data_IF_036028993932
#
_entry.id   IF_036028993932
#
_cell.length_a   1.000
_cell.length_b   1.000
_cell.length_c   1.000
_cell.angle_alpha   90.00
_cell.angle_beta   90.00
_cell.angle_gamma   90.00
#
_symmetry.space_group_name_H-M   'P 1'
#
loop_
_entity.id
_entity.type
_entity.pdbx_description
1 polymer ?
#
# COMPACT_ATOMS: atom_id res chain seq x y z
N UNK A 1 24.36 14.72 -13.75
CA UNK A 1 23.29 14.78 -12.79
C UNK A 1 23.87 14.97 -11.16
N UNK A 2 23.34 16.66 -10.83
CA UNK A 2 23.69 17.07 -9.64
C UNK A 2 23.64 15.61 -8.44
N UNK A 3 21.85 15.55 -8.75
CA UNK A 3 21.48 14.58 -7.46
C UNK A 3 21.99 13.34 -6.85
N UNK A 4 22.74 12.79 -8.45
CA UNK A 4 23.40 11.31 -8.49
C UNK A 4 24.77 11.50 -7.63
N UNK A 5 25.06 13.35 -7.35
CA UNK A 5 26.75 13.50 -6.99
C UNK A 5 26.61 13.36 -5.63
N UNK A 6 25.28 14.46 -5.29
CA UNK A 6 25.13 14.64 -3.99
C UNK A 6 24.40 13.20 -3.00
N UNK A 7 23.34 12.14 -3.89
CA UNK A 7 23.54 10.83 -3.30
C UNK A 7 24.59 9.92 -2.87
N UNK A 8 25.56 10.19 -3.73
CA UNK A 8 27.15 9.28 -3.51
C UNK A 8 27.28 9.94 -2.39
N UNK A 9 27.43 11.11 -2.38
CA UNK A 9 28.20 11.95 -1.04
C UNK A 9 27.67 11.61 0.22
N UNK A 10 26.20 11.43 0.05
CA UNK A 10 25.75 10.85 1.09
C UNK A 10 25.72 9.46 1.48
N UNK A 11 26.71 8.78 1.04
CA UNK A 11 26.27 7.19 1.32
C UNK A 11 24.67 6.12 0.54
N UNK A 12 24.09 7.19 -0.03
CA UNK A 12 22.68 6.45 -0.27
C UNK A 12 22.60 5.37 -1.51
N UNK A 13 23.65 6.08 -2.95
CA UNK A 13 23.99 5.53 -3.96
C UNK A 13 25.63 5.21 -3.93
N UNK A 14 25.84 4.02 -4.38
CA UNK A 14 27.09 4.00 -5.17
C UNK A 14 27.48 4.46 -6.47
N UNK A 15 27.44 5.56 -6.36
CA UNK A 15 27.76 5.84 -7.88
C UNK A 15 28.64 5.57 -8.76
N UNK A 16 28.71 5.25 -10.39
CA UNK A 16 30.13 5.13 -11.52
C UNK A 16 30.98 6.06 -11.32
N UNK A 17 32.67 5.57 -10.65
CA UNK A 17 33.32 6.32 -11.28
C UNK A 17 33.37 6.72 -12.62
N UNK A 18 33.19 5.66 -13.57
CA UNK A 18 33.52 5.76 -14.85
C UNK A 18 32.49 6.11 -15.81
N UNK A 19 30.67 6.42 -15.36
CA UNK A 19 30.03 7.01 -15.67
C UNK A 19 29.26 7.69 -14.42
N UNK A 20 29.07 9.11 -13.96
CA UNK A 20 28.15 9.56 -12.87
C UNK A 20 26.48 9.40 -13.21
N UNK A 21 25.95 9.23 -12.25
CA UNK A 21 24.59 9.08 -12.33
C UNK A 21 23.81 7.76 -12.88
N UNK A 22 24.67 6.48 -13.33
CA UNK A 22 24.65 5.67 -14.07
C UNK A 22 23.55 4.27 -13.30
N UNK A 23 23.61 4.27 -12.32
CA UNK A 23 22.76 3.80 -10.81
C UNK A 23 21.41 4.58 -11.00
N UNK A 24 21.06 5.80 -10.87
CA UNK A 24 20.36 6.56 -10.40
C UNK A 24 19.71 7.00 -12.12
N UNK A 25 19.94 7.24 -13.39
CA UNK A 25 19.78 6.43 -14.69
C UNK A 25 19.34 5.49 -14.68
N UNK A 26 19.77 4.09 -14.17
CA UNK A 26 18.97 2.70 -14.42
C UNK A 26 17.71 2.80 -12.94
N UNK A 27 17.29 3.24 -12.18
CA UNK A 27 16.72 3.02 -11.41
C UNK A 27 15.58 3.88 -11.87
N UNK A 28 15.94 4.87 -12.52
CA UNK A 28 14.96 5.98 -13.40
C UNK A 28 14.16 5.36 -14.37
N UNK A 29 14.70 4.66 -14.93
CA UNK A 29 14.15 3.79 -16.38
C UNK A 29 13.70 2.80 -16.08
N UNK A 30 14.26 2.09 -14.87
CA UNK A 30 13.30 1.39 -14.47
C UNK A 30 11.97 1.36 -13.53
N UNK A 31 11.39 2.62 -13.66
CA UNK A 31 10.44 3.42 -12.97
C UNK A 31 10.74 3.18 -11.38
N UNK A 32 11.60 3.32 -10.94
CA UNK A 32 11.35 2.79 -9.55
C UNK A 32 11.75 3.50 -8.60
N UNK A 33 12.49 5.09 -9.26
CA UNK A 33 11.64 6.78 -8.92
C UNK A 33 10.45 7.36 -9.10
N UNK A 34 10.01 7.66 -8.32
CA UNK A 34 8.70 8.40 -8.26
C UNK A 34 8.79 10.04 -8.92
N UNK A 35 8.28 10.28 -9.87
CA UNK A 35 8.52 11.50 -10.69
C UNK A 35 9.42 11.64 -11.11
N UNK A 36 9.99 10.64 -11.53
CA UNK A 36 11.50 10.54 -12.69
C UNK A 36 10.80 10.50 -14.04
N UNK A 37 11.33 11.35 -14.70
CA UNK A 37 10.86 11.64 -16.41
C UNK A 37 12.28 12.04 -17.13
N UNK A 38 12.05 11.84 -18.55
CA UNK A 38 12.82 12.33 -19.15
C UNK A 38 12.48 13.35 -20.51
N UNK A 39 13.31 14.43 -20.08
CA UNK A 39 12.81 15.99 -20.72
C UNK A 39 13.86 16.14 -22.13
N UNK A 40 13.55 15.88 -23.15
CA UNK A 40 13.42 15.92 -25.12
C UNK A 40 14.48 14.80 -25.01
N UNK A 41 14.20 13.77 -24.86
CA UNK A 41 15.22 12.36 -24.47
C UNK A 41 17.14 12.59 -24.31
N UNK A 42 16.95 13.80 -23.10
CA UNK A 42 18.58 14.25 -23.27
C UNK A 42 18.95 13.78 -21.77
N UNK A 43 18.05 14.58 -20.80
CA UNK A 43 18.59 14.16 -19.90
C UNK A 43 17.32 13.80 -19.08
N UNK A 44 17.60 13.14 -17.68
CA UNK A 44 16.77 12.63 -16.64
C UNK A 44 16.57 13.68 -15.26
N UNK A 45 15.30 14.22 -15.25
CA UNK A 45 14.93 14.75 -14.15
C UNK A 45 14.02 14.31 -13.14
N UNK A 46 13.98 14.21 -12.01
CA UNK A 46 13.08 13.97 -10.92
C UNK A 46 12.71 15.12 -10.62
N UNK A 47 10.71 15.40 -10.44
CA UNK A 47 10.27 16.49 -10.14
C UNK A 47 10.31 16.27 -8.50
N UNK A 48 9.78 17.45 -8.16
CA UNK A 48 10.00 18.09 -6.74
C UNK A 48 8.57 17.96 -6.36
N UNK A 49 8.11 16.94 -5.60
CA UNK A 49 7.07 16.71 -4.92
C UNK A 49 6.81 17.28 -3.31
N UNK A 50 5.66 18.34 -3.63
CA UNK A 50 5.48 19.59 -2.99
C UNK A 50 5.47 19.04 -1.67
N UNK A 51 4.44 17.83 -1.62
CA UNK A 51 3.70 17.01 -0.27
C UNK A 51 4.02 15.78 -0.60
N UNK A 52 5.14 15.31 -0.12
CA UNK A 52 5.63 13.69 -0.37
C UNK A 52 5.11 13.03 0.66
N UNK A 53 3.80 12.15 0.27
CA UNK A 53 3.70 11.41 1.13
C UNK A 53 4.51 9.55 0.83
N UNK A 54 4.74 9.64 2.21
CA UNK A 54 5.13 8.37 2.65
C UNK A 54 4.01 6.95 1.41
N UNK A 55 5.11 6.04 0.45
CA UNK A 55 4.24 5.01 -0.12
C UNK A 55 5.03 3.70 0.14
N UNK A 56 3.82 2.41 0.26
CA UNK A 56 4.32 1.27 0.39
C UNK A 56 4.13 0.63 -0.45
N UNK A 57 4.57 -0.60 -0.65
CA UNK A 57 4.39 -1.73 -1.99
C UNK A 57 3.42 -2.61 -1.64
N UNK A 58 3.45 -3.61 -2.32
CA UNK A 58 2.46 -4.80 -1.67
C UNK A 58 3.08 -5.12 -1.18
N UNK A 59 4.68 -5.22 -0.76
CA UNK A 59 4.78 -6.25 -0.52
C UNK A 59 5.47 -5.68 1.21
N UNK A 60 5.15 -4.39 0.98
CA UNK A 60 4.96 -3.97 2.48
C UNK A 60 3.63 -3.66 3.22
N UNK A 61 2.46 -3.78 2.71
CA UNK A 61 1.51 -3.87 3.07
C UNK A 61 0.41 -5.48 3.57
N UNK A 62 1.23 -6.29 2.65
CA UNK A 62 0.59 -8.05 2.95
C UNK A 62 0.77 -8.33 4.48
N UNK A 63 2.01 -8.19 5.45
CA UNK A 63 2.09 -8.23 6.74
C UNK A 63 0.71 -8.38 7.57
N UNK A 64 0.43 -6.45 7.17
CA UNK A 64 -0.70 -5.84 8.33
C UNK A 64 -2.29 -6.55 7.64
N UNK A 65 -1.95 -7.20 6.54
CA UNK A 65 -3.88 -7.82 6.34
C UNK A 65 -3.54 -9.20 6.67
N UNK A 66 -2.61 -9.55 7.63
CA UNK A 66 -3.07 -11.29 8.12
C UNK A 66 -2.96 -11.95 7.00
N UNK A 67 -2.83 -12.32 5.75
CA UNK A 67 -2.40 -13.05 4.29
C UNK A 67 -1.27 -13.96 4.21
N UNK A 68 -1.60 -15.04 4.46
CA UNK A 68 -0.20 -16.16 3.75
C UNK A 68 -0.12 -15.72 2.38
N UNK A 69 -0.44 -14.80 1.50
CA UNK A 69 0.44 -15.23 -0.04
C UNK A 69 0.15 -13.55 -0.31
N UNK A 70 1.19 -13.16 -0.97
CA UNK A 70 1.04 -11.77 -1.67
C UNK A 70 0.11 -11.55 -2.83
N UNK A 71 0.16 -12.61 -3.48
CA UNK A 71 -1.25 -12.82 -4.68
C UNK A 71 -2.66 -12.38 -3.96
N UNK A 72 -2.67 -12.70 -2.76
CA UNK A 72 -4.01 -12.71 -1.78
C UNK A 72 -4.43 -10.47 -1.90
N UNK A 73 -3.20 -9.83 -1.85
CA UNK A 73 -3.55 -8.52 -1.87
C UNK A 73 -4.46 -7.78 -2.29
N UNK A 74 -4.49 -8.44 -3.82
CA UNK A 74 -5.04 -7.98 -5.02
C UNK A 74 -6.47 -8.69 -5.32
N UNK A 75 -6.71 -9.61 -4.51
CA UNK A 75 -8.30 -10.13 -3.88
C UNK A 75 -9.00 -9.24 -3.50
N UNK A 76 -7.96 -8.70 -1.89
CA UNK A 76 -8.49 -7.66 -1.05
C UNK A 76 -8.84 -6.57 -1.10
N UNK A 77 -7.87 -5.88 -2.32
CA UNK A 77 -7.85 -4.51 -2.64
C UNK A 77 -9.38 -4.63 -3.45
N UNK A 78 -9.68 -5.50 -4.19
CA UNK A 78 -10.67 -5.60 -4.33
C UNK A 78 -12.19 -5.63 -3.64
N UNK A 79 -12.35 -6.75 -3.25
CA UNK A 79 -13.39 -7.14 -2.28
C UNK A 79 -13.28 -6.52 -0.73
N UNK A 80 -12.36 -5.70 -0.48
CA UNK A 80 -12.52 -4.48 1.11
C UNK A 80 -12.10 -2.97 0.50
N UNK A 81 -12.32 -2.46 -1.31
CA UNK A 81 -12.39 -1.64 -1.26
C UNK A 81 -11.00 -0.75 -0.50
N UNK A 82 -9.54 -1.83 -0.40
CA UNK A 82 -8.51 -1.17 -0.10
C UNK A 82 -7.93 0.23 -0.60
N UNK A 83 -7.87 1.52 -0.57
CA UNK A 83 -7.43 2.47 -0.71
C UNK A 83 -6.08 2.10 -1.47
N UNK A 84 -5.44 2.96 -2.60
CA UNK A 84 -4.58 2.31 -3.46
C UNK A 84 -4.29 2.99 -4.80
N UNK A 85 -3.11 3.51 -5.21
CA UNK A 85 -2.42 3.72 -6.33
C UNK A 85 -2.58 2.74 -7.58
N UNK A 86 -2.84 2.75 -8.41
CA UNK A 86 -2.25 2.39 -9.55
C UNK A 86 -1.69 3.39 -10.40
N UNK A 87 -0.18 2.51 -10.55
CA UNK A 87 0.56 3.57 -11.40
C UNK A 87 0.48 2.95 -13.12
N UNK A 88 0.45 1.47 -13.17
CA UNK A 88 -0.04 0.78 -14.27
C UNK A 88 -0.14 -0.55 -14.39
N UNK A 89 -0.29 -1.45 -15.31
CA UNK A 89 -0.59 -2.88 -14.67
C UNK A 89 -0.31 -3.56 -14.05
N UNK A 90 1.37 -3.37 -13.66
CA UNK A 90 2.10 -4.15 -12.52
C UNK A 90 2.15 -3.63 -11.30
N UNK A 91 1.84 -2.17 -11.16
CA UNK A 91 2.49 -1.47 -10.15
C UNK A 91 1.12 -0.75 -8.91
N UNK A 92 0.91 -1.58 -8.33
CA UNK A 92 0.10 -0.98 -6.99
C UNK A 92 0.91 -0.78 -5.86
N UNK A 93 0.69 0.76 -5.59
CA UNK A 93 1.26 1.45 -4.59
C UNK A 93 -0.19 1.85 -3.38
N UNK A 94 0.29 1.97 -1.82
CA UNK A 94 -0.60 2.85 -1.12
C UNK A 94 0.29 4.05 -0.45
N UNK A 95 -0.90 4.81 -0.35
CA UNK A 95 -0.17 5.66 0.85
C UNK A 95 -0.17 5.41 2.12
N UNK A 96 0.81 5.75 2.92
CA UNK A 96 1.05 4.81 3.81
C UNK A 96 0.11 4.89 5.11
N UNK A 97 -0.07 6.56 5.64
CA UNK A 97 -1.28 7.62 6.23
C UNK A 97 -2.70 6.79 5.41
N UNK A 98 -3.18 6.82 4.34
CA UNK A 98 -4.29 6.08 3.75
C UNK A 98 -4.70 4.83 4.21
N UNK A 99 -3.77 3.69 4.09
CA UNK A 99 -3.38 2.05 4.45
C UNK A 99 -3.84 1.93 5.94
N UNK A 100 -2.86 2.55 6.84
CA UNK A 100 -3.04 2.96 7.86
C UNK A 100 -4.60 2.99 8.71
N UNK A 101 -4.88 4.55 8.28
CA UNK A 101 -6.42 4.66 8.57
C UNK A 101 -7.58 3.85 8.26
N UNK A 102 -7.41 3.65 6.79
CA UNK A 102 -8.46 1.88 6.70
C UNK A 102 -7.94 1.04 7.56
N UNK A 103 -6.66 0.22 7.68
CA UNK A 103 -7.09 -0.78 8.36
C UNK A 103 -7.64 -0.74 9.76
N UNK A 104 -7.25 0.92 10.27
CA UNK A 104 -7.76 0.72 12.03
C UNK A 104 -9.34 0.65 11.93
N UNK A 105 -10.00 1.75 10.75
CA UNK A 105 -11.23 1.64 10.55
C UNK A 105 -11.75 0.39 10.39
N UNK A 106 -11.37 -0.55 9.47
CA UNK A 106 -12.25 -1.70 8.80
C UNK A 106 -11.90 -2.36 10.11
N UNK A 107 -11.01 -2.73 11.07
CA UNK A 107 -10.72 -3.57 12.29
C UNK A 107 -11.73 -3.37 12.85
N UNK A 108 -11.83 -2.16 13.73
CA UNK A 108 -12.90 -1.58 14.53
C UNK A 108 -14.56 -2.18 13.80
N UNK A 109 -14.73 -2.17 12.82
CA UNK A 109 -16.09 -2.47 12.21
C UNK A 109 -16.03 -3.99 11.72
N UNK A 110 -15.20 -4.54 11.40
CA UNK A 110 -15.38 -6.01 11.65
C UNK A 110 -15.75 -6.00 13.37
N UNK A 111 -14.82 -6.05 14.48
CA UNK A 111 -15.01 -6.08 15.60
C UNK A 111 -16.59 -5.69 16.12
N UNK A 112 -17.00 -4.89 15.60
CA UNK A 112 -18.45 -4.23 15.71
C UNK A 112 -19.81 -4.94 15.07
N UNK A 113 -19.55 -5.85 13.86
CA UNK A 113 -19.73 -6.22 13.28
C UNK A 113 -20.01 -8.30 13.62
N UNK A 114 -19.30 -8.30 14.37
CA UNK A 114 -18.79 -10.06 15.33
C UNK A 114 -19.62 -9.73 16.04
N UNK A 115 -19.76 -8.55 17.00
CA UNK A 115 -20.46 -8.64 18.23
C UNK A 115 -21.96 -8.27 18.24
N UNK A 116 -22.31 -7.83 16.91
CA UNK A 116 -24.09 -7.70 16.48
C UNK A 116 -24.25 -9.23 15.95
N UNK A 117 -23.47 -9.72 15.36
CA UNK A 117 -23.64 -11.33 14.84
C UNK A 117 -24.29 -12.34 16.45
N UNK A 118 -23.20 -12.08 16.80
CA UNK A 118 -23.79 -12.75 18.61
C UNK A 118 -24.44 -12.57 19.55
N UNK A 119 -25.29 -11.01 19.42
CA UNK A 119 -26.06 -10.73 20.11
C UNK A 119 -27.51 -11.20 19.04
N UNK A 120 -27.45 -11.29 18.17
CA UNK A 120 -28.54 -11.18 16.99
C UNK A 120 -28.73 -13.08 17.45
N UNK A 121 -27.87 -13.76 17.44
CA UNK A 121 -27.86 -15.33 17.57
C UNK A 121 -28.09 -15.27 18.81
N UNK A 122 -27.82 -15.05 19.95
CA UNK A 122 -28.10 -15.31 21.39
C UNK A 122 -29.70 -14.55 21.65
N UNK A 123 -29.92 -13.86 21.06
CA UNK A 123 -31.77 -13.01 21.06
C UNK A 123 -32.32 -14.15 20.18
N UNK A 124 -31.92 -14.58 19.05
CA UNK A 124 -32.90 -15.88 17.86
C UNK A 124 -32.99 -16.83 18.62
N UNK A 125 -31.81 -17.61 20.18
CA UNK A 125 -32.13 -18.68 20.71
C UNK A 125 -33.04 -18.73 21.69
N UNK A 126 -33.00 -17.18 22.57
CA UNK A 126 -33.78 -17.29 23.69
C UNK A 126 -35.51 -16.75 23.02
N UNK A 127 -35.43 -16.63 21.69
CA UNK A 127 -36.77 -16.36 21.41
C UNK A 127 -37.66 -17.77 21.16
N UNK A 128 -36.46 -18.27 20.21
CA UNK A 128 -37.40 -20.17 20.43
C UNK A 128 -37.26 -21.11 21.47
N UNK A 129 -36.79 -20.76 22.21
CA UNK A 129 -36.77 -21.33 23.76
C UNK A 129 -38.14 -20.95 24.59
N UNK A 130 -38.34 -19.59 24.34
CA UNK A 130 -39.75 -19.19 24.63
C UNK A 130 -40.69 -19.44 23.72
N UNK A 131 -40.41 -20.14 22.88
CA UNK A 131 -41.75 -20.70 21.89
C UNK A 131 -42.24 -22.17 22.12
N UNK A 132 -40.88 -22.95 22.55
CA UNK A 132 -40.64 -24.10 23.19
C UNK A 132 -42.23 -24.34 24.53
N UNK A 133 -41.42 -23.21 25.66
CA UNK A 133 -41.85 -23.08 26.56
C UNK A 133 -43.87 -23.15 26.84
N UNK A 134 -44.23 -21.95 25.90
CA UNK A 134 -45.45 -22.50 25.20
C UNK A 134 -46.49 -23.16 24.77
N UNK A 135 -45.97 -24.56 24.39
CA UNK A 135 -46.42 -25.41 23.76
C UNK A 135 -46.43 -26.24 24.47
#
# INVERSE_FOLDING_TARGET
MEAARWLHDAGLLRDSQSSPGLPLRRMAIANKIFGAYKKQNRYWFIKRMPAYREMMSVEDVYPYLDLHHKKSVYTHIRRKKIPHIRLNDQFILFYKDEFFSWLILNNRQEKIDRQNREKFLTTRKHLEAIKQEIK
#
